data_IF_134743530061
#
_entry.id   IF_134743530061
#
_cell.length_a   1.000
_cell.length_b   1.000
_cell.length_c   1.000
_cell.angle_alpha   90.00
_cell.angle_beta   90.00
_cell.angle_gamma   90.00
#
_symmetry.space_group_name_H-M   'P 1'
#
loop_
_entity.id
_entity.type
_entity.pdbx_description
1 polymer ?
#
# COMPACT_ATOMS: atom_id res chain seq x y z
N UNK A 1 9.62 4.20 1.88
CA UNK A 1 9.21 4.18 2.92
C UNK A 1 8.06 2.90 2.90
N UNK A 2 7.99 2.44 4.17
CA UNK A 2 7.28 1.12 4.24
C UNK A 2 6.00 1.41 5.11
N UNK A 3 4.92 0.85 4.46
CA UNK A 3 3.40 0.72 4.78
C UNK A 3 3.36 -0.76 5.14
N UNK A 4 3.05 -0.67 6.81
CA UNK A 4 2.96 -2.62 7.09
C UNK A 4 1.51 -2.70 7.61
N UNK A 5 0.93 -3.48 7.27
CA UNK A 5 -0.67 -4.15 7.79
C UNK A 5 -0.74 -5.19 7.37
N UNK A 6 -2.38 -5.59 7.38
CA UNK A 6 -2.53 -7.04 7.41
C UNK A 6 -3.22 -7.21 5.93
N UNK A 7 -3.35 -8.07 5.27
CA UNK A 7 -4.04 -8.60 3.87
C UNK A 7 -5.50 -7.80 4.23
N UNK A 8 -5.86 -6.87 3.02
CA UNK A 8 -6.87 -6.18 2.97
C UNK A 8 -6.97 -4.65 3.64
N UNK A 9 -5.83 -4.09 3.98
CA UNK A 9 -5.77 -3.34 4.53
C UNK A 9 -5.40 -1.98 3.88
N UNK A 10 -5.85 -0.46 3.78
CA UNK A 10 -6.51 0.00 2.81
C UNK A 10 -4.41 0.98 1.98
N UNK A 11 -3.50 -0.07 1.79
CA UNK A 11 -2.21 0.92 2.02
C UNK A 11 -2.08 1.57 0.97
N UNK A 12 -3.13 1.73 -0.23
CA UNK A 12 -3.45 2.65 -2.00
C UNK A 12 -3.31 3.61 -1.06
N UNK A 13 -4.33 3.42 -0.42
CA UNK A 13 -5.27 5.28 0.17
C UNK A 13 -4.27 5.81 1.43
N UNK A 14 -3.71 5.25 2.00
CA UNK A 14 -3.12 6.09 2.60
C UNK A 14 -1.77 6.17 1.91
N UNK A 15 -1.19 5.59 0.53
CA UNK A 15 0.22 5.63 0.10
C UNK A 15 -0.18 7.26 -0.52
N UNK A 16 -1.43 7.51 -1.06
CA UNK A 16 -2.43 8.51 -1.55
C UNK A 16 -2.37 9.63 -1.14
N UNK A 17 -2.50 9.69 0.64
CA UNK A 17 -2.16 10.58 1.48
C UNK A 17 -0.51 11.44 0.94
N UNK A 18 0.42 10.90 0.62
CA UNK A 18 1.40 11.50 0.70
C UNK A 18 1.64 12.34 -0.79
N UNK A 19 0.76 12.08 -1.78
CA UNK A 19 0.64 12.00 -3.21
C UNK A 19 0.34 13.57 -3.13
N UNK A 20 1.01 14.86 -3.70
CA UNK A 20 0.81 16.36 -3.90
C UNK A 20 -0.14 16.46 -5.22
N UNK A 21 -0.79 16.86 -5.54
CA UNK A 21 -1.65 17.81 -6.41
C UNK A 21 -0.75 17.81 -7.76
N UNK A 22 -0.82 17.69 -8.48
CA UNK A 22 -0.69 17.53 -10.19
C UNK A 22 0.91 17.03 -10.02
N UNK A 23 1.10 16.33 -8.93
CA UNK A 23 2.61 15.62 -9.04
C UNK A 23 2.25 14.30 -9.59
N UNK A 24 3.52 13.67 -10.26
CA UNK A 24 2.98 12.01 -11.06
C UNK A 24 3.19 10.88 -9.41
N UNK A 25 1.52 10.11 -10.14
CA UNK A 25 1.58 8.79 -9.60
C UNK A 25 1.88 8.18 -10.48
N UNK A 26 2.90 6.78 -9.89
CA UNK A 26 3.43 5.98 -10.94
C UNK A 26 3.26 4.58 -10.12
N UNK A 27 2.64 3.68 -10.66
CA UNK A 27 2.86 2.52 -9.90
C UNK A 27 3.02 1.09 -11.24
N UNK A 28 3.67 0.88 -11.18
CA UNK A 28 4.49 -0.42 -12.30
C UNK A 28 3.11 -1.32 -12.23
N UNK A 29 2.86 -1.55 -13.81
CA UNK A 29 1.63 -2.64 -13.92
C UNK A 29 1.90 -3.80 -13.53
N UNK A 30 3.35 -4.11 -14.07
CA UNK A 30 3.62 -5.11 -13.68
C UNK A 30 5.29 -5.50 -12.70
N UNK A 31 5.54 -6.56 -12.08
CA UNK A 31 7.12 -6.38 -11.10
C UNK A 31 7.94 -6.36 -12.24
N UNK A 32 8.13 -6.80 -13.42
CA UNK A 32 9.09 -6.83 -14.33
C UNK A 32 9.58 -5.62 -14.85
N UNK A 33 8.65 -4.68 -14.67
CA UNK A 33 9.39 -3.39 -15.26
C UNK A 33 10.33 -2.49 -14.32
N UNK A 34 9.83 -3.23 -13.24
CA UNK A 34 10.55 -2.49 -12.17
C UNK A 34 12.08 -3.24 -12.27
N UNK A 35 12.24 -4.12 -12.91
CA UNK A 35 13.95 -4.77 -13.32
C UNK A 35 14.48 -4.43 -14.33
N UNK A 36 13.26 -4.47 -15.33
CA UNK A 36 13.68 -4.17 -16.75
C UNK A 36 14.13 -3.06 -17.16
N UNK A 37 13.50 -2.22 -16.56
CA UNK A 37 13.64 -0.26 -16.69
C UNK A 37 13.38 0.28 -15.33
N UNK A 38 14.51 0.27 -14.70
CA UNK A 38 13.79 0.93 -13.13
C UNK A 38 14.20 2.50 -13.15
N UNK A 39 15.40 2.85 -13.79
CA UNK A 39 15.53 4.37 -14.01
C UNK A 39 14.54 4.80 -14.65
N UNK A 40 14.18 4.46 -16.05
CA UNK A 40 12.75 5.51 -16.62
C UNK A 40 11.34 5.12 -15.60
N UNK A 41 11.16 4.46 -14.86
CA UNK A 41 9.77 4.45 -14.05
C UNK A 41 10.39 5.23 -12.49
N UNK A 42 11.40 5.59 -12.09
CA UNK A 42 11.69 6.71 -11.39
C UNK A 42 11.89 8.01 -11.72
N UNK A 43 12.34 7.74 -12.98
CA UNK A 43 12.16 9.45 -13.91
C UNK A 43 10.58 9.88 -13.90
N UNK A 44 9.70 8.96 -14.35
CA UNK A 44 8.55 9.06 -14.63
C UNK A 44 7.87 9.50 -13.52
N UNK A 45 8.63 9.22 -12.29
CA UNK A 45 7.88 9.20 -11.02
C UNK A 45 8.60 10.49 -10.55
N UNK A 46 9.42 11.39 -10.74
CA UNK A 46 10.00 13.24 -10.50
C UNK A 46 9.18 13.79 -10.24
N UNK A 47 9.88 13.91 -8.61
CA UNK A 47 8.72 15.03 -7.90
C UNK A 47 7.69 14.22 -7.30
N UNK A 48 7.40 13.22 -7.71
CA UNK A 48 6.10 12.79 -6.96
C UNK A 48 6.23 11.42 -6.55
N UNK A 49 5.17 10.12 -6.82
CA UNK A 49 5.54 9.14 -5.71
C UNK A 49 5.17 7.84 -7.22
N UNK A 50 6.66 6.99 -6.54
CA UNK A 50 6.66 5.98 -7.31
C UNK A 50 5.98 4.92 -6.14
N UNK A 51 4.85 4.22 -6.55
CA UNK A 51 4.40 2.94 -5.48
C UNK A 51 4.44 1.38 -5.99
N UNK A 52 5.06 0.80 -5.43
CA UNK A 52 5.84 0.04 -5.58
C UNK A 52 5.19 -1.75 -4.90
N UNK A 53 3.68 -1.27 -4.61
CA UNK A 53 3.04 -2.49 -3.64
C UNK A 53 3.73 -3.55 -2.45
N UNK A 54 3.05 -4.12 -2.23
CA UNK A 54 3.53 -5.34 -1.69
C UNK A 54 4.86 -6.16 -2.10
N UNK A 55 5.70 -5.95 -0.66
CA UNK A 55 7.14 -6.55 -1.00
C UNK A 55 7.34 -8.01 -0.86
N UNK A 56 6.23 -8.57 0.07
CA UNK A 56 6.45 -9.42 0.50
C UNK A 56 6.34 -10.52 -0.65
N UNK A 57 5.39 -10.12 -1.77
CA UNK A 57 5.00 -11.00 -2.98
C UNK A 57 5.88 -10.41 -3.98
N UNK A 58 6.79 -10.24 -3.66
CA UNK A 58 7.75 -9.92 -5.01
C UNK A 58 9.04 -10.83 -4.56
N UNK A 59 9.65 -11.54 -5.65
CA UNK A 59 11.11 -12.05 -5.80
C UNK A 59 12.22 -11.39 -5.09
N UNK A 60 12.88 -12.53 -4.97
CA UNK A 60 14.86 -11.37 -5.13
C UNK A 60 15.24 -10.70 -5.86
N UNK A 61 14.95 -10.81 -7.31
CA UNK A 61 15.36 -9.62 -8.25
C UNK A 61 14.34 -8.73 -8.31
N UNK A 62 13.51 -8.57 -7.34
CA UNK A 62 12.69 -7.47 -7.83
C UNK A 62 12.75 -6.54 -6.80
N UNK A 63 12.79 -6.76 -5.51
CA UNK A 63 12.97 -6.58 -4.31
C UNK A 63 14.95 -6.10 -4.61
N UNK A 64 15.62 -6.66 -5.01
CA UNK A 64 16.73 -6.06 -5.57
C UNK A 64 16.50 -4.52 -6.14
N UNK A 65 15.98 -4.90 -6.96
CA UNK A 65 15.63 -3.47 -8.36
C UNK A 65 15.05 -2.45 -7.31
N UNK A 66 14.20 -2.72 -6.26
CA UNK A 66 13.51 -1.62 -5.57
C UNK A 66 14.46 -0.91 -4.11
N UNK A 67 15.15 -2.10 -4.14
CA UNK A 67 16.65 -1.15 -3.10
C UNK A 67 17.68 -0.11 -4.34
N UNK A 68 17.83 -1.04 -5.54
CA UNK A 68 18.34 -0.16 -6.43
C UNK A 68 17.63 1.27 -6.40
N UNK A 69 16.86 1.67 -6.91
CA UNK A 69 15.77 2.73 -6.55
C UNK A 69 15.40 3.68 -5.57
N UNK A 70 15.29 2.71 -4.33
CA UNK A 70 15.78 3.51 -3.09
C UNK A 70 17.34 5.05 -3.63
N UNK A 71 17.66 3.98 -3.77
CA UNK A 71 19.54 4.56 -3.80
C UNK A 71 19.94 5.99 -4.23
N UNK A 72 18.64 6.15 -5.65
CA UNK A 72 18.53 6.76 -6.57
C UNK A 72 17.25 8.00 -6.21
N UNK A 73 16.40 7.46 -5.44
CA UNK A 73 14.96 8.36 -5.28
C UNK A 73 15.25 9.83 -4.69
N UNK A 74 16.11 10.18 -4.24
CA UNK A 74 16.46 11.44 -3.73
C UNK A 74 16.43 12.44 -4.78
N UNK A 75 17.51 11.61 -5.53
CA UNK A 75 17.70 12.70 -6.97
C UNK A 75 17.01 13.24 -8.02
N UNK A 76 15.43 12.28 -7.58
CA UNK A 76 14.94 12.71 -8.89
C UNK A 76 13.50 13.40 -7.49
N UNK A 77 13.77 13.71 -6.16
CA UNK A 77 12.95 14.02 -5.82
C UNK A 77 11.54 13.28 -5.85
N UNK A 78 11.65 11.94 -5.84
CA UNK A 78 10.61 10.74 -5.61
C UNK A 78 9.97 9.84 -4.35
N UNK A 79 9.50 10.38 -4.30
CA UNK A 79 8.59 9.40 -2.88
C UNK A 79 8.50 8.33 -3.34
N UNK A 80 9.52 6.88 -2.78
CA UNK A 80 9.04 5.87 -2.79
C UNK A 80 8.07 5.02 -1.78
N UNK A 81 6.62 4.56 -2.01
CA UNK A 81 6.35 4.00 -0.88
C UNK A 81 6.33 2.30 -1.62
N UNK A 82 6.82 1.55 -0.80
CA UNK A 82 6.51 0.48 -0.01
C UNK A 82 5.35 0.07 0.28
N UNK A 83 4.47 -1.37 0.27
CA UNK A 83 3.80 -2.34 1.31
C UNK A 83 4.07 -3.56 1.99
N UNK A 84 3.76 -4.03 3.23
CA UNK A 84 4.04 -5.17 3.27
C UNK A 84 2.46 -5.82 4.09
N UNK A 85 2.40 -6.89 3.50
CA UNK A 85 1.32 -7.46 4.27
C UNK A 85 1.02 -8.50 5.55
N UNK A 86 2.79 -8.91 5.14
CA UNK A 86 3.46 -9.89 6.38
C UNK A 86 3.86 -9.32 7.47
N UNK A 87 3.92 -9.57 8.64
CA UNK A 87 4.35 -9.07 10.50
C UNK A 87 5.61 -9.09 9.49
N UNK A 88 6.06 -7.57 10.24
CA UNK A 88 7.81 -7.49 9.74
C UNK A 88 8.54 -8.84 10.51
N UNK A 89 8.44 -9.38 11.62
CA UNK A 89 9.12 -10.67 12.38
C UNK A 89 9.40 -12.03 11.19
N UNK A 90 8.16 -12.09 10.71
CA UNK A 90 8.23 -13.03 9.48
C UNK A 90 8.94 -12.57 8.82
N UNK A 91 8.87 -11.51 7.98
CA UNK A 91 9.50 -11.01 7.31
C UNK A 91 11.23 -10.96 7.05
N UNK A 92 11.63 -10.91 8.15
CA UNK A 92 12.92 -10.58 8.63
C UNK A 92 13.87 -12.17 8.73
N UNK A 93 13.02 -13.13 9.07
CA UNK A 93 13.13 -14.12 9.31
C UNK A 93 13.08 -14.89 7.84
N UNK A 94 12.78 -14.43 7.20
CA UNK A 94 12.23 -14.82 5.86
C UNK A 94 14.00 -14.91 4.68
N UNK A 95 14.17 -16.52 4.55
CA UNK A 95 15.19 -16.39 3.19
C UNK A 95 14.63 -16.12 1.93
N UNK A 96 13.67 -15.86 1.45
CA UNK A 96 12.93 -15.40 0.62
C UNK A 96 12.87 -13.89 0.33
N UNK A 97 13.34 -13.05 1.16
CA UNK A 97 13.01 -11.38 1.80
C UNK A 97 14.79 -11.01 1.56
N UNK A 98 15.01 -9.64 1.00
CA UNK A 98 16.46 -9.33 0.55
C UNK A 98 16.13 -8.28 2.40
N UNK A 99 17.52 -8.88 2.83
CA UNK A 99 17.96 -8.23 4.12
C UNK A 99 18.18 -7.10 4.31
N UNK A 100 19.16 -6.56 2.32
CA UNK A 100 19.05 -5.35 2.24
C UNK A 100 18.02 -4.20 2.09
N UNK A 101 17.43 -5.18 1.31
CA UNK A 101 15.89 -3.87 0.79
C UNK A 101 15.24 -3.63 2.49
N UNK A 102 15.37 -4.30 3.44
CA UNK A 102 14.83 -4.26 4.53
C UNK A 102 15.28 -3.39 5.40
N UNK A 103 16.57 -3.27 5.24
CA UNK A 103 17.57 -2.21 6.46
C UNK A 103 17.18 -0.84 5.57
N UNK A 104 16.98 -1.10 4.68
CA UNK A 104 16.54 0.22 3.82
C UNK A 104 15.09 0.77 4.48
N UNK A 105 14.58 0.00 4.31
CA UNK A 105 12.77 0.61 4.63
C UNK A 105 12.43 0.55 6.03
N UNK A 106 13.45 0.48 6.61
CA UNK A 106 13.32 -0.11 8.44
C UNK A 106 13.53 1.47 9.05
N UNK A 107 13.94 2.06 8.06
CA UNK A 107 14.05 3.91 8.54
C UNK A 107 12.99 4.94 8.45
N UNK A 108 11.73 4.41 8.05
CA UNK A 108 10.47 4.83 7.72
C UNK A 108 9.35 4.24 7.97
N UNK A 109 8.60 3.62 8.78
CA UNK A 109 7.91 2.32 8.68
C UNK A 109 6.47 3.09 9.51
N UNK A 110 5.21 2.53 8.61
CA UNK A 110 4.22 2.92 9.00
C UNK A 110 3.20 2.16 9.16
N UNK A 111 3.03 1.72 10.61
CA UNK A 111 2.00 0.58 10.89
C UNK A 111 0.58 0.64 10.66
N UNK A 112 -0.11 0.40 9.27
CA UNK A 112 -1.82 0.30 9.45
C UNK A 112 -2.26 -0.61 10.78
N UNK A 113 -3.38 0.19 11.40
CA UNK A 113 -3.91 -1.22 12.24
C UNK A 113 -4.63 -2.04 11.48
N UNK A 114 -5.18 -3.09 12.29
CA UNK A 114 -6.07 -3.89 11.04
C UNK A 114 -7.67 -3.40 11.61
N UNK A 115 -8.52 -3.63 10.89
CA UNK A 115 -10.06 -3.09 11.20
C UNK A 115 -10.83 -3.37 12.55
N UNK A 116 -10.75 -4.47 13.00
CA UNK A 116 -10.94 -5.12 14.61
C UNK A 116 -10.51 -3.76 15.84
N UNK A 117 -9.35 -3.31 14.95
CA UNK A 117 -8.87 -2.03 15.92
C UNK A 117 -9.03 -0.88 16.24
N UNK A 118 -10.08 -0.64 14.50
CA UNK A 118 -10.57 0.40 14.17
C UNK A 118 -12.31 0.19 14.18
N UNK A 119 -13.10 0.15 15.09
CA UNK A 119 -14.65 -0.48 15.13
C UNK A 119 -15.42 0.49 14.81
N UNK A 120 -15.13 1.38 15.47
CA UNK A 120 -15.39 2.85 14.94
C UNK A 120 -15.73 3.12 13.87
N UNK A 121 -15.02 3.16 12.74
CA UNK A 121 -14.56 3.64 11.21
C UNK A 121 -15.80 2.67 10.64
N UNK A 122 -15.79 1.28 10.95
CA UNK A 122 -16.93 0.69 10.55
C UNK A 122 -18.00 1.15 9.55
N UNK A 123 -19.04 1.91 10.66
CA UNK A 123 -20.37 2.35 10.07
C UNK A 123 -20.23 3.40 9.16
N UNK A 124 -18.96 4.02 8.57
CA UNK A 124 -18.56 5.19 7.94
C UNK A 124 -17.77 3.99 6.90
N UNK A 125 -16.80 3.09 6.53
CA UNK A 125 -16.76 2.36 5.53
C UNK A 125 -17.82 1.91 5.08
N UNK A 126 -18.85 1.28 5.63
CA UNK A 126 -19.53 0.90 5.00
C UNK A 126 -20.70 1.71 3.81
N UNK A 127 -21.16 3.16 5.03
CA UNK A 127 -21.35 3.96 4.10
C UNK A 127 -20.64 4.70 2.99
N UNK A 128 -19.37 3.97 2.74
CA UNK A 128 -18.71 4.33 1.09
C UNK A 128 -18.67 3.64 0.30
N UNK A 129 -18.61 2.28 0.79
CA UNK A 129 -18.56 1.45 -0.14
C UNK A 129 -20.09 1.21 -0.35
N UNK A 130 -20.99 0.77 -0.03
CA UNK A 130 -22.35 1.21 -0.45
C UNK A 130 -22.84 2.02 -1.27
N UNK A 131 -22.04 3.50 -1.21
CA UNK A 131 -22.10 4.58 -1.80
C UNK A 131 -21.43 4.19 -3.43
N UNK A 132 -20.35 3.58 -3.47
CA UNK A 132 -19.37 3.06 -4.44
C UNK A 132 -20.21 2.30 -5.27
N UNK A 133 -20.60 1.24 -4.64
CA UNK A 133 -21.07 -0.05 -5.43
C UNK A 133 -22.66 0.68 -6.28
N UNK A 134 -23.11 1.56 -5.26
CA UNK A 134 -24.30 2.08 -6.00
C UNK A 134 -24.12 2.87 -7.32
N UNK A 135 -23.05 3.86 -7.00
CA UNK A 135 -22.89 4.31 -8.35
C UNK A 135 -22.28 3.61 -9.18
N UNK A 136 -21.22 2.33 -9.42
CA UNK A 136 -21.07 1.39 -10.18
C UNK A 136 -21.96 0.91 -11.14
N UNK A 137 -23.03 0.22 -10.14
CA UNK A 137 -24.55 -0.28 -10.13
C UNK A 137 -24.97 0.63 -10.99
N UNK A 138 -25.38 1.53 -11.10
CA UNK A 138 -26.56 3.09 -11.54
C UNK A 138 -27.67 2.53 -10.80
N UNK A 139 -27.39 1.97 -9.28
CA UNK A 139 -28.52 2.07 -7.96
C UNK A 139 -28.63 2.74 -6.79
N UNK A 140 -29.44 2.61 -6.00
CA UNK A 140 -29.80 3.71 -5.05
C UNK A 140 -28.64 2.73 -3.65
N UNK A 141 -28.07 3.57 -3.21
CA UNK A 141 -27.27 2.97 -2.25
C UNK A 141 -28.21 2.53 -1.08
N UNK A 142 -27.75 1.12 -0.69
CA UNK A 142 -28.25 -0.10 0.30
C UNK A 142 -28.01 0.50 1.21
N UNK A 143 -28.92 0.45 2.67
CA UNK A 143 -28.97 1.15 4.05
C UNK A 143 -29.39 -0.24 5.13
N UNK A 144 -28.10 -0.67 5.45
CA UNK A 144 -27.64 -1.27 6.54
C UNK A 144 -28.74 -0.60 7.74
N UNK A 145 -29.13 -1.64 8.57
CA UNK A 145 -29.99 -1.34 9.86
C UNK A 145 -29.44 -1.49 11.10
N UNK A 146 -29.09 -0.77 12.25
CA UNK A 146 -28.17 -0.44 12.96
C UNK A 146 -27.89 -1.74 13.87
N UNK A 147 -28.88 -2.90 13.65
CA UNK A 147 -28.55 -3.97 14.25
C UNK A 147 -27.46 -4.31 12.90
N UNK A 148 -27.46 -4.24 11.73
CA UNK A 148 -26.76 -5.30 10.88
C UNK A 148 -24.74 -4.32 11.17
N UNK A 149 -25.22 -3.38 11.24
CA UNK A 149 -23.97 -2.27 11.70
C UNK A 149 -23.13 -2.85 12.93
N UNK A 150 -23.98 -3.12 13.56
CA UNK A 150 -23.38 -3.64 15.56
C UNK A 150 -23.13 -4.88 15.06
N UNK A 151 -23.52 -5.80 14.40
CA UNK A 151 -22.88 -7.48 13.91
C UNK A 151 -21.80 -7.03 13.01
N UNK A 152 -21.93 -6.06 12.20
CA UNK A 152 -20.46 -5.59 11.08
C UNK A 152 -19.29 -5.56 12.52
N UNK A 153 -19.41 -4.54 13.49
CA UNK A 153 -18.23 -3.95 14.11
C UNK A 153 -17.87 -5.07 15.49
N UNK A 154 -18.93 -6.72 15.62
CA UNK A 154 -18.48 -7.31 16.60
C UNK A 154 -17.48 -8.22 15.62
N UNK A 155 -17.64 -8.23 14.99
CA UNK A 155 -16.60 -9.24 13.92
C UNK A 155 -14.98 -9.18 14.04
N UNK A 156 -14.51 -10.25 14.02
CA UNK A 156 -12.58 -9.96 13.84
C UNK A 156 -11.82 -9.27 12.38
N UNK A 157 -12.57 -8.39 12.38
CA UNK A 157 -12.05 -8.36 10.79
C UNK A 157 -10.20 -8.03 10.86
#
# INVERSE_FOLDING_TARGET
MLLLGESGSPFEAVARFFHKHGSPWIEPARPDHIIDSPLEILQKATGGVLYLGDISQYNKSVQQSIAFLLTKAERYHTRIVCTCSQPLSELVSSPAQDNRLLNVLSSLVVSLPPLRQQIDDIPFLVGQITKELAQAQKSVPMRFSADAIGRLCQYDW
#
